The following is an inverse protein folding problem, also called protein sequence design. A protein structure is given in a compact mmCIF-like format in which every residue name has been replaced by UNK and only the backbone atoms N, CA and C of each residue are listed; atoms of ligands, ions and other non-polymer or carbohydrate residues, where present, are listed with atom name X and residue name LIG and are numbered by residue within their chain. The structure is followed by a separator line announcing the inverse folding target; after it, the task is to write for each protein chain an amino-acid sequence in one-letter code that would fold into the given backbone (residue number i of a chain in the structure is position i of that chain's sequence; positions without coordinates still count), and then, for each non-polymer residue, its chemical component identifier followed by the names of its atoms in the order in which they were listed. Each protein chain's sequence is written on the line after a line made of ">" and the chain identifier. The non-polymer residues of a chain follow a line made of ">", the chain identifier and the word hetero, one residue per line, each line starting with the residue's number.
data_IF_435982677001
#
_entry.id   IF_435982677001
#
_cell.length_a   1.000
_cell.length_b   1.000
_cell.length_c   1.000
_cell.angle_alpha   90.00
_cell.angle_beta   90.00
_cell.angle_gamma   90.00
#
_symmetry.space_group_name_H-M   'P 1'
#
loop_
_entity.id
_entity.type
_entity.pdbx_description
1 polymer ?
#
# COMPACT_ATOMS: atom_id res chain seq x y z
N UNK A 1 6.18 9.79 -9.46
CA UNK A 1 4.74 10.27 -8.59
C UNK A 1 3.66 9.06 -7.76
N UNK A 2 3.15 8.39 -8.11
CA UNK A 2 2.16 7.29 -7.43
C UNK A 2 3.46 6.46 -6.86
N UNK A 3 3.96 6.25 -7.84
CA UNK A 3 4.98 5.00 -6.49
C UNK A 3 5.83 6.02 -5.55
N UNK A 4 5.88 7.45 -5.80
CA UNK A 4 6.46 7.99 -4.59
C UNK A 4 5.59 8.26 -3.05
N UNK A 5 4.29 8.56 -3.86
CA UNK A 5 3.33 8.15 -2.54
C UNK A 5 3.56 7.26 -2.14
N UNK A 6 2.90 5.79 -2.97
CA UNK A 6 3.40 4.60 -2.38
C UNK A 6 4.48 4.16 -1.37
N UNK A 7 5.59 4.63 -1.98
CA UNK A 7 6.93 4.49 -1.03
C UNK A 7 7.09 5.26 -0.18
N UNK A 8 6.62 6.79 0.25
CA UNK A 8 6.58 7.12 1.59
C UNK A 8 5.58 6.53 2.76
N UNK A 9 4.67 6.31 1.55
CA UNK A 9 3.37 5.56 2.87
C UNK A 9 4.12 4.16 3.70
N UNK A 10 4.87 3.19 2.56
CA UNK A 10 5.66 2.25 3.31
C UNK A 10 6.47 2.63 4.23
N UNK A 11 7.12 3.43 4.24
CA UNK A 11 8.81 3.86 4.88
C UNK A 11 8.13 5.02 5.83
N UNK A 12 7.22 5.17 5.43
CA UNK A 12 6.95 6.58 6.35
C UNK A 12 7.66 7.94 6.75
N UNK A 13 8.42 7.99 6.05
CA UNK A 13 9.72 8.99 5.86
C UNK A 13 9.02 10.31 5.87
N UNK A 14 9.79 11.49 6.31
CA UNK A 14 9.22 13.03 5.77
C UNK A 14 9.22 12.90 4.67
N UNK A 15 8.25 13.43 3.99
CA UNK A 15 7.97 14.14 2.52
C UNK A 15 8.94 14.97 1.71
N UNK A 16 9.89 15.55 2.75
CA UNK A 16 11.18 16.17 2.04
C UNK A 16 12.01 15.68 2.02
N UNK A 17 12.38 13.91 2.34
CA UNK A 17 13.15 13.49 2.44
C UNK A 17 12.90 12.10 1.28
N UNK A 18 11.98 12.57 0.76
CA UNK A 18 11.37 11.71 -0.69
C UNK A 18 12.78 11.67 -1.53
N UNK A 19 12.81 10.43 -2.02
CA UNK A 19 13.93 9.96 -2.88
C UNK A 19 13.54 10.89 -4.46
N UNK A 20 14.73 11.81 -4.68
CA UNK A 20 14.73 12.42 -6.06
C UNK A 20 14.53 11.03 -7.24
N UNK A 21 14.05 9.98 -7.28
CA UNK A 21 13.69 9.54 -8.35
C UNK A 21 12.31 8.83 -8.14
N UNK A 22 11.93 9.51 -7.49
CA UNK A 22 10.08 9.71 -7.47
C UNK A 22 9.91 11.67 -7.94
N UNK A 23 10.71 12.36 -8.11
CA UNK A 23 10.30 13.63 -8.82
C UNK A 23 9.94 14.28 -7.51
N UNK A 24 9.87 16.24 -7.71
CA UNK A 24 9.28 16.64 -6.62
C UNK A 24 9.18 16.15 -5.45
N UNK A 25 9.19 16.00 -4.34
CA UNK A 25 8.30 15.55 -3.03
C UNK A 25 6.72 16.87 -3.24
N UNK A 26 7.22 18.21 -3.22
CA UNK A 26 5.97 18.88 -3.54
C UNK A 26 4.33 18.49 -4.53
N UNK A 27 5.19 17.75 -5.53
CA UNK A 27 4.64 17.74 -6.62
C UNK A 27 3.62 16.36 -6.17
N UNK A 28 4.50 15.43 -5.21
CA UNK A 28 3.96 14.35 -5.00
C UNK A 28 3.43 13.76 -4.25
N UNK A 29 3.95 15.24 -2.92
CA UNK A 29 2.59 16.07 -1.65
C UNK A 29 1.62 16.17 -2.15
N UNK A 30 1.45 17.06 -2.99
CA UNK A 30 0.33 17.93 -3.28
C UNK A 30 -0.57 16.69 -4.59
N UNK A 31 -0.67 15.97 -5.19
CA UNK A 31 -1.50 14.97 -5.67
C UNK A 31 -1.71 14.09 -4.67
N UNK A 32 -0.86 13.95 -3.46
CA UNK A 32 -1.17 12.79 -2.36
C UNK A 32 -2.24 13.45 -1.79
N UNK A 33 -2.16 15.18 -1.25
CA UNK A 33 -3.07 15.63 -0.58
C UNK A 33 -4.23 15.85 -1.55
N UNK A 34 -4.29 16.70 -2.74
CA UNK A 34 -5.71 16.39 -3.35
C UNK A 34 -6.73 15.44 -3.34
N UNK A 35 -6.04 13.98 -3.78
CA UNK A 35 -6.79 13.00 -4.06
C UNK A 35 -7.24 12.31 -2.75
N UNK A 36 -6.48 12.55 -1.51
CA UNK A 36 -6.81 12.63 0.08
C UNK A 36 -8.51 13.10 -0.08
N UNK A 37 -7.82 14.32 -0.47
CA UNK A 37 -9.63 15.39 -0.20
C UNK A 37 -10.53 14.71 -0.89
N UNK A 38 -10.51 14.66 -2.37
CA UNK A 38 -11.37 14.19 -3.46
C UNK A 38 -11.67 12.82 -3.68
N UNK A 39 -11.84 12.35 -1.99
CA UNK A 39 -11.76 10.24 -2.66
C UNK A 39 -11.34 9.53 -3.72
N UNK A 40 -10.51 10.23 -3.89
CA UNK A 40 -9.58 9.35 -5.48
C UNK A 40 -8.79 8.09 -5.25
N UNK A 41 -8.36 8.04 -3.82
CA UNK A 41 -7.93 7.00 -2.96
C UNK A 41 -8.87 6.04 -2.87
N UNK A 42 -9.93 5.93 -2.43
CA UNK A 42 -11.40 5.39 -2.41
C UNK A 42 -11.40 5.04 -3.38
N UNK A 43 -11.98 5.39 -4.49
CA UNK A 43 -11.99 5.04 -5.46
C UNK A 43 -10.94 3.80 -6.36
N UNK A 44 -9.94 4.35 -6.32
CA UNK A 44 -8.79 2.94 -6.59
C UNK A 44 -8.77 2.20 -5.97
N UNK A 45 -9.36 2.30 -4.53
CA UNK A 45 -9.05 0.98 -3.91
C UNK A 45 -9.82 -0.25 -4.18
N UNK A 46 -11.22 0.88 -3.98
CA UNK A 46 -12.73 -0.17 -4.59
C UNK A 46 -12.41 -1.07 -6.27
N UNK A 47 -11.41 -0.20 -7.05
CA UNK A 47 -11.55 -0.74 -8.59
C UNK A 47 -10.44 -1.97 -8.24
N UNK A 48 -9.37 -2.07 -7.28
CA UNK A 48 -8.34 -2.58 -6.88
C UNK A 48 -9.26 -3.95 -6.92
N UNK A 49 -9.83 -3.40 -5.66
CA UNK A 49 -10.61 -4.75 -4.57
C UNK A 49 -11.52 -5.61 -5.86
N UNK A 50 -12.28 -4.97 -6.68
CA UNK A 50 -13.46 -5.12 -7.75
C UNK A 50 -12.32 -6.37 -8.55
N UNK A 51 -11.17 -5.80 -8.62
CA UNK A 51 -10.64 -6.87 -9.92
C UNK A 51 -9.66 -8.17 -9.38
N UNK A 52 -9.22 -7.60 -7.89
CA UNK A 52 -8.65 -8.87 -7.22
C UNK A 52 -10.14 -9.88 -6.58
N UNK A 53 -11.31 -9.46 -6.18
CA UNK A 53 -12.33 -9.99 -6.32
C UNK A 53 -12.83 -11.13 -7.42
N UNK A 54 -13.02 -10.41 -8.66
CA UNK A 54 -13.07 -11.43 -9.71
C UNK A 54 -12.30 -12.03 -9.81
N UNK A 55 -11.16 -11.90 -9.59
CA UNK A 55 -9.71 -12.98 -9.72
C UNK A 55 -9.66 -13.92 -8.55
N UNK A 56 -10.87 -13.71 -7.55
CA UNK A 56 -10.60 -15.28 -6.13
C UNK A 56 -9.41 -14.74 -5.43
N UNK A 57 -8.54 -13.62 -5.35
CA UNK A 57 -7.49 -12.94 -4.85
C UNK A 57 -8.35 -12.19 -3.59
N UNK A 58 -9.42 -12.04 -2.57
CA UNK A 58 -9.90 -11.98 -1.80
C UNK A 58 -10.31 -12.39 -0.90
N UNK A 59 -10.52 -13.13 0.03
CA UNK A 59 -11.35 -13.65 0.76
C UNK A 59 -11.97 -12.85 2.01
N UNK A 60 -12.96 -12.08 1.65
CA UNK A 60 -14.05 -11.31 2.26
C UNK A 60 -14.42 -11.94 3.61
N UNK A 61 -14.19 -12.71 4.55
CA UNK A 61 -14.77 -13.64 5.62
C UNK A 61 -13.64 -13.54 6.58
N UNK A 62 -12.40 -12.93 5.76
CA UNK A 62 -11.48 -12.87 7.03
C UNK A 62 -11.38 -11.00 6.75
N UNK A 63 -11.50 -10.55 8.03
CA UNK A 63 -10.90 -9.08 8.00
C UNK A 63 -10.04 -8.62 9.40
N UNK A 64 -9.15 -8.57 8.61
CA UNK A 64 -7.53 -7.82 9.86
C UNK A 64 -8.37 -6.22 10.08
N UNK A 65 -8.34 -5.61 11.29
CA UNK A 65 -8.39 -4.29 11.89
C UNK A 65 -7.02 -3.91 11.79
N UNK A 66 -5.88 -4.43 12.39
CA UNK A 66 -4.98 -4.23 12.59
C UNK A 66 -3.84 -5.46 11.98
N UNK A 67 -2.94 -4.79 10.84
CA UNK A 67 -1.83 -6.42 10.60
C UNK A 67 -0.55 -5.95 10.37
N UNK A 68 0.18 -6.89 10.75
CA UNK A 68 1.44 -6.27 11.07
C UNK A 68 1.89 -7.42 10.01
N UNK A 69 3.12 -6.92 8.90
CA UNK A 69 4.07 -7.47 7.73
C UNK A 69 5.62 -7.43 8.19
N UNK A 70 6.20 -9.03 8.76
CA UNK A 70 7.47 -8.78 9.28
C UNK A 70 8.23 -9.42 8.19
N UNK A 71 9.23 -9.70 7.92
CA UNK A 71 9.91 -10.21 6.98
C UNK A 71 9.96 -11.62 7.63
N UNK A 72 9.91 -12.94 7.67
CA UNK A 72 10.01 -13.99 8.20
C UNK A 72 11.84 -14.34 8.09
N UNK A 73 12.24 -15.29 9.15
CA UNK A 73 13.68 -15.26 9.76
C UNK A 73 13.75 -16.51 7.84
N UNK A 74 15.00 -16.79 7.51
CA UNK A 74 15.31 -17.66 6.84
C UNK A 74 14.90 -19.08 7.21
N UNK A 75 14.69 -19.67 8.59
CA UNK A 75 14.30 -20.85 8.82
C UNK A 75 12.93 -20.71 9.53
N UNK A 76 11.83 -19.63 9.40
CA UNK A 76 10.55 -19.55 9.78
C UNK A 76 9.42 -20.95 9.23
N UNK A 77 10.37 -21.41 8.32
CA UNK A 77 9.20 -22.67 8.03
C UNK A 77 8.93 -23.77 8.94
N UNK A 78 8.18 -23.80 9.53
CA UNK A 78 7.35 -24.74 10.48
C UNK A 78 7.50 -26.28 9.76
N UNK A 79 7.46 -27.69 10.24
CA UNK A 79 7.24 -28.89 9.71
C UNK A 79 5.76 -28.47 8.73
N UNK A 80 5.70 -29.31 7.57
CA UNK A 80 4.62 -29.75 6.80
C UNK A 80 3.92 -30.35 7.40
N UNK A 81 2.48 -30.60 7.97
CA UNK A 81 1.38 -31.21 9.03
C UNK A 81 1.28 -32.76 7.24
N UNK A 82 1.67 -33.82 7.84
CA UNK A 82 1.48 -35.19 6.95
C UNK A 82 -0.32 -35.07 6.53
#
# INVERSE_FOLDING_TARGET
>A
MINGILFRVRTAIPWRDLPERFGSWKTVYERHRRWSADGTWDRILRAVQADADLAGRIDWSMAGVDSTSCRAHQHAAGPRAA
#
